data_IF_815075435839
#
_entry.id   IF_815075435839
#
_cell.length_a   1.000
_cell.length_b   1.000
_cell.length_c   1.000
_cell.angle_alpha   90.00
_cell.angle_beta   90.00
_cell.angle_gamma   90.00
#
_symmetry.space_group_name_H-M   'P 1'
#
loop_
_entity.id
_entity.type
_entity.pdbx_description
1 polymer ?
#
# COMPACT_ATOMS: atom_id res chain seq x y z
N UNK A 1 -0.50 8.01 6.63
CA UNK A 1 -1.01 7.19 6.10
C UNK A 1 -0.78 5.74 6.97
N UNK A 2 -1.66 4.96 7.51
CA UNK A 2 -1.93 3.58 8.03
C UNK A 2 -1.15 2.49 6.63
N UNK A 3 -0.59 1.70 7.72
CA UNK A 3 -0.28 0.14 6.43
C UNK A 3 -1.35 0.01 5.64
N UNK A 4 -2.90 -0.12 6.20
CA UNK A 4 -3.87 -0.49 5.94
C UNK A 4 -4.10 0.33 3.97
N UNK A 5 -3.57 1.66 4.22
CA UNK A 5 -4.10 3.00 3.31
C UNK A 5 -2.21 2.20 2.02
N UNK A 6 -0.97 2.38 2.96
CA UNK A 6 -0.47 2.18 1.61
C UNK A 6 -0.48 0.40 1.19
N UNK A 7 -0.88 -0.25 1.57
CA UNK A 7 -1.21 -1.95 1.04
C UNK A 7 -2.32 -1.06 -0.58
N UNK A 8 -3.18 -0.63 -0.04
CA UNK A 8 -4.42 -0.07 -1.08
C UNK A 8 -4.14 0.01 -2.06
N UNK A 9 -3.03 2.10 -2.14
CA UNK A 9 -2.39 2.70 -2.89
C UNK A 9 -1.34 2.03 -3.93
N UNK A 10 -0.22 1.23 -3.01
CA UNK A 10 0.51 -0.05 -3.97
C UNK A 10 -0.32 -0.32 -4.79
N UNK A 11 -1.39 -1.24 -4.34
CA UNK A 11 -1.93 -1.89 -5.25
C UNK A 11 -2.71 -1.20 -6.21
N UNK A 12 -3.00 -0.29 -5.90
CA UNK A 12 -3.65 0.72 -7.43
C UNK A 12 -3.14 1.77 -8.49
N UNK A 13 -2.01 1.85 -7.50
CA UNK A 13 -0.34 2.13 -8.83
C UNK A 13 -0.07 1.40 -9.29
N UNK A 14 0.07 0.28 -9.01
CA UNK A 14 0.32 -1.10 -10.16
C UNK A 14 -0.78 -1.61 -10.67
N UNK A 15 -2.23 -1.05 -10.72
CA UNK A 15 -2.80 -1.90 -11.31
C UNK A 15 -3.02 -3.33 -11.18
N UNK A 16 -2.97 -3.74 -9.77
CA UNK A 16 -3.39 -5.49 -9.50
C UNK A 16 -4.60 -5.27 -8.83
N UNK A 17 -4.99 -6.49 -9.08
CA UNK A 17 -6.25 -7.33 -8.27
C UNK A 17 -5.51 -7.65 -6.58
N UNK A 18 -6.32 -8.17 -5.95
CA UNK A 18 -5.96 -8.34 -4.39
C UNK A 18 -5.00 -10.23 -4.74
N UNK A 19 -5.63 -10.46 -5.11
CA UNK A 19 -5.14 -11.73 -5.79
C UNK A 19 -3.37 -11.61 -5.96
N UNK A 20 -3.40 -10.53 -7.12
CA UNK A 20 -2.11 -10.56 -8.10
C UNK A 20 -0.67 -10.18 -7.09
N UNK A 21 -1.35 -8.79 -5.77
CA UNK A 21 -0.57 -8.60 -5.28
C UNK A 21 -0.32 -9.19 -4.32
N UNK A 22 -0.99 -10.60 -3.77
CA UNK A 22 -0.71 -11.40 -3.36
C UNK A 22 0.43 -12.52 -3.40
N UNK A 23 0.56 -12.63 -5.08
CA UNK A 23 1.07 -13.86 -5.34
C UNK A 23 2.98 -12.85 -5.42
N UNK A 24 2.60 -11.63 -5.60
CA UNK A 24 3.96 -10.99 -5.62
C UNK A 24 4.30 -10.80 -4.33
N UNK A 25 3.66 -10.96 -3.33
CA UNK A 25 4.28 -10.52 -1.38
C UNK A 25 4.43 -12.02 -0.96
N UNK A 26 4.44 -13.04 -1.79
CA UNK A 26 4.28 -14.16 -1.24
C UNK A 26 3.25 -14.63 -0.30
N UNK A 27 1.94 -14.10 -0.62
CA UNK A 27 0.91 -14.09 0.89
C UNK A 27 0.02 -14.62 0.55
N UNK A 28 -0.99 -15.16 1.57
CA UNK A 28 -2.27 -15.92 0.97
C UNK A 28 -2.89 -14.28 0.50
N UNK A 29 -4.23 -14.44 -0.69
CA UNK A 29 -4.99 -13.35 -0.82
C UNK A 29 -5.64 -13.20 0.64
N UNK A 30 -6.41 -13.63 1.43
CA UNK A 30 -6.83 -13.46 2.57
C UNK A 30 -5.90 -12.88 3.76
N UNK A 31 -4.75 -12.15 3.37
CA UNK A 31 -3.80 -11.61 3.94
C UNK A 31 -4.24 -10.43 3.35
N UNK A 32 -3.80 -10.55 2.18
CA UNK A 32 -4.03 -9.03 1.18
C UNK A 32 -5.62 -8.35 1.97
N UNK A 33 -6.31 -8.77 1.87
CA UNK A 33 -7.66 -8.88 2.39
C UNK A 33 -7.78 -8.11 2.94
N UNK A 34 -6.98 -8.77 4.64
CA UNK A 34 -7.58 -8.80 5.84
C UNK A 34 -6.56 -7.40 5.79
N UNK A 35 -5.20 -6.94 5.25
CA UNK A 35 -4.58 -5.82 5.64
C UNK A 35 -5.37 -4.66 4.71
N UNK A 36 -5.97 -4.93 4.08
CA UNK A 36 -6.65 -3.47 2.89
C UNK A 36 -7.80 -3.05 3.68
N UNK A 37 -8.40 -4.07 4.75
CA UNK A 37 -9.51 -3.85 5.59
C UNK A 37 -9.43 -3.11 7.15
N UNK A 38 -7.86 -2.93 7.05
CA UNK A 38 -7.69 -2.98 8.75
C UNK A 38 -7.81 -4.33 9.88
N UNK A 39 -8.19 -5.08 9.09
CA UNK A 39 -8.77 -6.26 9.98
C UNK A 39 -8.00 -6.68 11.06
N UNK A 40 -6.35 -6.91 10.41
CA UNK A 40 -5.09 -7.19 11.21
C UNK A 40 -3.86 -6.76 11.35
N UNK A 41 -3.23 -6.39 11.86
CA UNK A 41 -2.08 -5.63 12.09
C UNK A 41 -0.81 -6.38 11.65
N UNK A 42 -0.21 -6.28 10.79
CA UNK A 42 0.96 -7.30 10.01
C UNK A 42 2.19 -7.54 11.17
N UNK A 43 2.93 -8.13 11.24
CA UNK A 43 3.79 -8.56 11.68
C UNK A 43 5.03 -8.07 11.13
N UNK A 44 6.08 -7.67 11.76
CA UNK A 44 7.38 -7.11 11.67
C UNK A 44 7.61 -7.76 9.84
N UNK A 45 7.76 -9.13 10.04
CA UNK A 45 8.19 -9.48 8.44
C UNK A 45 7.33 -8.88 7.15
N UNK A 46 6.20 -8.75 7.69
CA UNK A 46 4.96 -8.89 6.38
C UNK A 46 5.98 -6.87 6.46
N UNK A 47 5.59 -6.12 7.37
CA UNK A 47 6.14 -4.91 6.95
C UNK A 47 7.25 -5.04 5.98
N UNK A 48 8.36 -5.61 6.12
CA UNK A 48 9.70 -5.37 5.69
C UNK A 48 9.16 -6.17 4.10
N UNK A 49 8.55 -7.09 4.13
CA UNK A 49 8.43 -7.73 2.43
C UNK A 49 7.33 -6.76 1.74
N UNK A 50 6.86 -5.63 2.35
CA UNK A 50 5.99 -5.24 1.91
C UNK A 50 6.73 -3.52 1.12
N UNK A 51 7.61 -2.96 2.17
CA UNK A 51 8.47 -2.15 2.12
C UNK A 51 8.98 -2.15 0.91
N UNK A 52 9.93 -3.76 0.84
CA UNK A 52 11.09 -3.99 -0.06
C UNK A 52 10.35 -3.88 -1.43
N UNK A 53 9.10 -4.90 -1.81
CA UNK A 53 8.09 -4.74 -2.93
C UNK A 53 7.95 -3.31 -2.72
N UNK A 54 7.76 -2.07 -2.26
CA UNK A 54 7.30 -1.15 -2.75
C UNK A 54 8.54 -0.37 -3.45
N UNK A 55 9.88 -0.68 -2.68
CA UNK A 55 11.40 -0.27 -3.33
C UNK A 55 11.64 -0.34 -4.65
N UNK A 56 11.19 -1.87 -4.71
CA UNK A 56 11.24 -2.93 -5.97
C UNK A 56 10.36 -2.23 -7.07
N UNK A 57 9.58 -1.77 -6.77
CA UNK A 57 8.47 -0.75 -7.72
C UNK A 57 8.31 0.62 -7.43
N UNK A 58 9.50 1.18 -7.32
CA UNK A 58 9.28 2.78 -6.69
C UNK A 58 8.10 3.03 -6.61
N UNK A 59 7.32 3.04 -5.69
CA UNK A 59 6.13 3.17 -4.89
C UNK A 59 6.90 4.04 -3.32
N UNK A 60 6.99 5.55 -3.70
CA UNK A 60 7.12 6.27 -2.24
C UNK A 60 5.88 6.66 -2.15
N UNK A 61 5.99 6.62 -0.50
CA UNK A 61 4.77 7.24 0.32
C UNK A 61 5.01 8.56 0.93
N UNK A 62 6.43 9.29 0.68
CA UNK A 62 6.52 10.27 1.15
C UNK A 62 6.46 11.78 0.31
N UNK A 63 5.90 11.70 -0.21
CA UNK A 63 4.53 13.22 -0.67
C UNK A 63 3.43 13.50 -0.74
N UNK A 64 3.00 13.19 0.42
CA UNK A 64 1.65 13.97 0.78
C UNK A 64 1.84 14.82 2.22
N UNK A 65 3.07 15.21 2.44
CA UNK A 65 2.57 16.75 2.63
C UNK A 65 3.53 17.73 2.39
N UNK A 66 2.53 18.61 0.92
CA UNK A 66 2.78 19.43 0.58
C UNK A 66 2.06 19.67 -0.85
N UNK A 67 0.90 19.48 -0.83
CA UNK A 67 -0.24 19.86 -1.85
C UNK A 67 -1.48 20.76 -1.45
N UNK A 68 -1.06 21.41 -0.30
CA UNK A 68 -2.01 22.45 0.28
C UNK A 68 -1.69 23.82 0.02
N UNK A 69 -2.95 24.14 -1.11
CA UNK A 69 -2.93 25.54 -1.74
C UNK A 69 -2.30 25.48 -3.68
N UNK A 70 -3.16 25.26 -4.50
CA UNK A 70 -3.82 25.70 -4.92
C UNK A 70 -5.28 25.85 -5.64
N UNK A 71 -6.25 26.48 -5.31
CA UNK A 71 -7.25 26.95 -6.42
C UNK A 71 -8.13 26.72 -5.73
N UNK A 72 -8.96 27.72 -5.05
CA UNK A 72 -10.13 27.96 -4.37
C UNK A 72 -10.18 29.69 -4.29
N UNK A 73 -10.36 30.67 -4.59
CA UNK A 73 -11.69 31.20 -5.25
C UNK A 73 -10.77 32.42 -5.85
N UNK A 74 -11.66 33.23 -6.91
CA UNK A 74 -11.90 34.41 -7.12
C UNK A 74 -11.86 35.55 -5.78
#
# INVERSE_FOLDING_TARGET
MTFSEKVHYARIKLGYSQEKLAQELHVSFATINRWENGKTEPRNMAIILFSKFCEDNNINFSSLEEDETYGTNK
#
